data_IF_499581551336
#
_entry.id   IF_499581551336
#
_cell.length_a   1.000
_cell.length_b   1.000
_cell.length_c   1.000
_cell.angle_alpha   90.00
_cell.angle_beta   90.00
_cell.angle_gamma   90.00
#
_symmetry.space_group_name_H-M   'P 1'
#
loop_
_entity.id
_entity.type
_entity.pdbx_description
1 polymer ?
#
# COMPACT_ATOMS: atom_id res chain seq x y z
N UNK A 1 9.91 25.82 -13.62
CA UNK A 1 8.96 24.98 -12.62
C UNK A 1 8.64 25.33 -11.38
N UNK A 2 6.79 26.27 -11.14
CA UNK A 2 6.76 26.99 -9.85
C UNK A 2 7.46 26.18 -8.79
N UNK A 3 7.59 27.39 -7.26
CA UNK A 3 7.44 26.43 -5.84
C UNK A 3 6.34 25.85 -5.51
N UNK A 4 5.35 25.60 -6.31
CA UNK A 4 3.97 24.37 -6.26
C UNK A 4 4.77 23.45 -7.09
N UNK A 5 5.24 23.03 -7.85
CA UNK A 5 5.74 21.51 -8.58
C UNK A 5 6.79 21.08 -7.69
N UNK A 6 7.52 21.95 -6.89
CA UNK A 6 8.65 21.58 -6.33
C UNK A 6 8.41 21.17 -4.98
N UNK A 7 7.11 21.16 -4.29
CA UNK A 7 6.54 21.03 -3.20
C UNK A 7 7.04 22.01 -1.87
N UNK A 8 7.81 23.05 -2.57
CA UNK A 8 8.33 24.16 -1.68
C UNK A 8 7.02 24.84 -0.97
N UNK A 9 6.13 24.98 -1.52
CA UNK A 9 4.91 25.58 -1.06
C UNK A 9 3.62 25.54 -1.59
N UNK A 10 2.63 24.96 -0.77
CA UNK A 10 1.26 24.48 -0.81
C UNK A 10 0.49 25.71 -1.50
N UNK A 11 -0.40 25.60 -2.70
CA UNK A 11 -1.33 26.46 -2.97
C UNK A 11 -2.56 25.93 -1.87
N UNK A 12 -3.01 27.39 -2.36
CA UNK A 12 -4.34 27.67 -1.44
C UNK A 12 -5.32 26.69 -1.88
N UNK A 13 -6.07 26.47 -1.56
CA UNK A 13 -7.82 26.18 -2.20
C UNK A 13 -8.12 26.94 -3.42
N UNK A 14 -8.18 27.54 -3.18
CA UNK A 14 -8.72 29.22 -4.21
C UNK A 14 -7.86 29.06 -5.40
N UNK A 15 -6.49 28.92 -5.34
CA UNK A 15 -5.53 28.72 -6.17
C UNK A 15 -6.14 27.55 -6.76
N UNK A 16 -6.05 26.58 -6.21
CA UNK A 16 -6.35 25.20 -7.00
C UNK A 16 -7.43 24.90 -7.91
N UNK A 17 -8.35 25.89 -7.17
CA UNK A 17 -9.51 26.22 -7.93
C UNK A 17 -9.59 26.77 -9.13
N UNK A 18 -9.32 27.83 -9.62
CA UNK A 18 -8.43 28.51 -9.79
C UNK A 18 -8.01 28.16 -11.49
N UNK A 19 -6.54 27.13 -10.79
CA UNK A 19 -6.18 26.48 -11.87
C UNK A 19 -6.99 25.12 -12.59
N UNK A 20 -7.92 24.44 -11.62
CA UNK A 20 -9.08 23.91 -12.18
C UNK A 20 -10.22 24.04 -13.11
N UNK A 21 -10.34 25.47 -12.91
CA UNK A 21 -11.52 26.21 -13.79
C UNK A 21 -10.91 26.31 -15.24
N UNK A 22 -9.17 26.79 -15.64
CA UNK A 22 -8.87 27.02 -16.50
C UNK A 22 -8.39 25.97 -17.26
N UNK A 23 -8.21 24.66 -16.55
CA UNK A 23 -8.06 22.88 -17.01
C UNK A 23 -9.81 22.72 -17.59
N UNK A 24 -10.23 23.26 -17.57
CA UNK A 24 -12.16 22.94 -17.62
C UNK A 24 -12.02 21.75 -16.80
N UNK A 25 -11.75 21.71 -15.38
CA UNK A 25 -11.57 20.09 -14.91
C UNK A 25 -13.14 20.57 -13.69
N UNK A 26 -13.98 19.22 -13.84
CA UNK A 26 -16.05 20.02 -13.62
C UNK A 26 -15.85 18.47 -12.46
N UNK A 27 -17.25 18.34 -11.48
CA UNK A 27 -17.74 17.67 -11.33
C UNK A 27 -17.02 16.78 -10.25
N UNK A 28 -16.66 15.59 -9.86
CA UNK A 28 -16.31 14.77 -9.05
C UNK A 28 -15.16 14.85 -9.02
N UNK A 29 -14.33 14.80 -9.83
CA UNK A 29 -12.70 15.01 -10.32
C UNK A 29 -12.47 16.57 -9.17
N UNK A 30 -13.19 17.47 -9.77
CA UNK A 30 -12.82 18.93 -9.23
C UNK A 30 -13.10 19.29 -7.67
N UNK A 31 -13.91 18.18 -7.28
CA UNK A 31 -14.53 18.21 -5.82
C UNK A 31 -12.98 17.66 -4.81
N UNK A 32 -12.86 16.61 -5.40
CA UNK A 32 -11.93 15.56 -5.15
C UNK A 32 -10.63 16.40 -4.97
N UNK A 33 -9.86 17.20 -5.89
CA UNK A 33 -8.63 17.38 -5.78
C UNK A 33 -8.99 18.91 -4.66
N UNK A 34 -9.72 19.33 -4.64
CA UNK A 34 -10.35 20.48 -4.08
C UNK A 34 -10.43 19.83 -2.47
N UNK A 35 -10.47 19.10 -2.18
CA UNK A 35 -10.67 18.15 -1.43
C UNK A 35 -8.84 17.86 -0.91
N UNK A 36 -8.26 17.47 -1.45
CA UNK A 36 -6.68 17.08 -1.13
C UNK A 36 -5.97 18.23 -0.73
N UNK A 37 -6.82 19.61 -1.73
CA UNK A 37 -5.96 20.81 -1.55
C UNK A 37 -6.26 21.57 0.30
N UNK A 38 -7.71 21.58 0.39
CA UNK A 38 -8.10 21.91 1.79
C UNK A 38 -6.92 20.90 2.68
N UNK A 39 -6.69 19.62 2.99
CA UNK A 39 -6.14 18.52 3.85
C UNK A 39 -4.76 19.01 3.86
N UNK A 40 -3.99 19.01 2.59
CA UNK A 40 -2.84 19.24 2.15
C UNK A 40 -1.97 20.55 3.08
N UNK A 41 -2.24 21.23 4.20
CA UNK A 41 -1.67 21.77 5.04
C UNK A 41 -2.09 21.25 6.52
N UNK A 42 -2.66 20.12 6.87
CA UNK A 42 -2.61 19.61 7.95
C UNK A 42 -1.66 18.31 8.15
N UNK A 43 -1.29 19.02 9.42
CA UNK A 43 -0.06 17.50 9.60
C UNK A 43 -0.68 16.56 9.43
N UNK A 44 -0.50 15.33 9.06
CA UNK A 44 -0.79 13.80 8.84
C UNK A 44 -2.20 13.89 8.72
N UNK A 45 -2.91 13.74 7.54
CA UNK A 45 -4.58 13.84 7.57
C UNK A 45 -4.57 12.22 7.48
N UNK A 46 -5.66 12.32 8.47
CA UNK A 46 -6.37 11.04 8.90
C UNK A 46 -7.52 10.66 7.65
N UNK A 47 -7.77 9.89 6.85
CA UNK A 47 -8.63 9.41 5.77
C UNK A 47 -9.65 8.64 6.72
N UNK A 48 -10.99 8.95 7.25
CA UNK A 48 -11.99 8.23 7.85
C UNK A 48 -13.15 7.63 6.49
N UNK A 49 -13.44 6.12 6.43
CA UNK A 49 -13.87 5.47 5.57
C UNK A 49 -15.18 5.67 5.53
N UNK A 50 -16.29 6.44 6.00
CA UNK A 50 -17.49 6.62 5.60
C UNK A 50 -17.87 6.46 4.52
N UNK A 51 -17.50 6.52 3.08
CA UNK A 51 -18.09 6.63 1.75
C UNK A 51 -18.34 5.26 0.85
N UNK A 52 -18.74 5.25 -0.05
CA UNK A 52 -19.00 4.07 -1.04
C UNK A 52 -17.61 3.70 -2.02
N UNK A 53 -16.80 4.63 -2.25
CA UNK A 53 -15.46 4.46 -1.81
C UNK A 53 -14.69 5.66 -0.75
N UNK A 54 -13.95 4.47 -0.04
CA UNK A 54 -12.85 5.69 0.97
C UNK A 54 -12.24 6.51 0.35
N UNK A 55 -12.47 7.70 1.07
CA UNK A 55 -11.09 8.28 0.39
C UNK A 55 -9.74 7.97 0.78
N UNK A 56 -9.45 7.34 2.09
CA UNK A 56 -8.09 6.63 1.95
C UNK A 56 -8.09 5.62 1.06
N UNK A 57 -9.00 5.11 0.07
CA UNK A 57 -8.82 3.74 -1.00
C UNK A 57 -8.19 4.70 -2.11
N UNK A 58 -8.91 5.65 -2.86
CA UNK A 58 -8.83 6.13 -3.79
C UNK A 58 -7.12 7.50 -3.47
N UNK A 59 -6.93 7.94 -2.52
CA UNK A 59 -5.55 8.47 -2.21
C UNK A 59 -4.58 7.91 -2.50
N UNK A 60 -4.82 6.32 -1.88
CA UNK A 60 -3.90 4.82 -1.83
C UNK A 60 -4.06 4.69 -3.80
N UNK A 61 -4.66 4.47 -4.25
CA UNK A 61 -5.10 4.12 -5.70
C UNK A 61 -4.06 5.45 -6.57
N UNK A 62 -4.11 6.68 -6.21
CA UNK A 62 -3.23 7.38 -6.98
C UNK A 62 -1.95 7.38 -6.57
N UNK A 63 -1.35 7.33 -5.31
CA UNK A 63 -0.14 7.25 -4.81
C UNK A 63 0.79 6.07 -5.62
N UNK A 64 -0.33 4.46 -5.59
CA UNK A 64 0.01 3.68 -6.49
C UNK A 64 0.10 4.00 -7.93
N UNK A 65 -0.28 4.55 -8.17
CA UNK A 65 -0.18 4.65 -10.09
C UNK A 65 0.79 5.35 -9.95
N UNK A 66 1.49 6.46 -9.62
CA UNK A 66 1.96 7.89 -9.54
C UNK A 66 3.62 7.19 -8.88
N UNK A 67 3.56 6.07 -7.98
CA UNK A 67 5.07 5.85 -7.66
C UNK A 67 5.91 5.29 -8.53
N UNK A 68 7.14 5.24 -8.61
CA UNK A 68 8.21 4.06 -8.86
C UNK A 68 8.54 3.39 -8.10
N UNK A 69 8.86 3.42 -6.92
CA UNK A 69 9.28 2.41 -5.84
C UNK A 69 7.89 2.48 -4.84
N UNK A 70 7.95 1.41 -4.24
CA UNK A 70 6.75 0.85 -3.23
C UNK A 70 7.37 -0.08 -2.32
N UNK A 71 7.46 0.06 -0.95
CA UNK A 71 8.02 -0.48 0.10
C UNK A 71 6.92 -0.71 0.98
N UNK A 72 6.41 -2.44 1.45
CA UNK A 72 5.60 -2.53 1.81
C UNK A 72 6.14 -3.50 3.10
N UNK A 73 6.13 -3.17 4.32
CA UNK A 73 5.86 -3.85 5.54
C UNK A 73 4.39 -4.55 5.91
N UNK A 74 4.22 -5.79 5.93
CA UNK A 74 2.99 -6.33 6.51
C UNK A 74 3.19 -7.40 6.99
N UNK A 75 3.09 -7.43 8.56
CA UNK A 75 3.69 -8.40 9.93
C UNK A 75 2.93 -9.49 9.99
N UNK A 76 1.32 -9.29 9.48
CA UNK A 76 0.28 -10.26 10.02
C UNK A 76 -0.57 -10.69 8.99
N UNK A 77 -0.52 -10.00 7.64
CA UNK A 77 -1.92 -10.31 6.36
C UNK A 77 -0.71 -9.96 5.36
N UNK A 78 -0.89 -10.73 3.73
CA UNK A 78 -0.15 -10.11 2.78
C UNK A 78 -0.80 -9.44 2.14
N UNK A 79 0.00 -8.49 1.69
CA UNK A 79 0.27 -7.42 1.21
C UNK A 79 -1.30 -7.48 0.16
N UNK A 80 -2.26 -6.05 -0.35
CA UNK A 80 -3.31 -6.51 -1.18
C UNK A 80 -2.91 -6.35 -2.34
N UNK A 81 -1.54 -6.00 -3.12
CA UNK A 81 -0.76 -6.33 -4.07
C UNK A 81 -0.66 -7.57 -4.49
N UNK A 82 -0.08 -8.33 -3.33
CA UNK A 82 0.04 -9.82 -3.69
C UNK A 82 -0.85 -10.83 -3.69
N UNK A 83 -2.21 -10.35 -3.08
CA UNK A 83 -3.34 -10.78 -2.67
C UNK A 83 -3.94 -11.73 -3.72
N UNK A 84 -4.38 -13.38 -3.35
CA UNK A 84 -5.45 -13.74 -4.79
C UNK A 84 -6.79 -13.42 -4.42
N UNK A 85 -7.87 -13.60 -5.72
CA UNK A 85 -8.83 -13.41 -5.07
C UNK A 85 -9.63 -13.76 -4.07
N UNK A 86 -9.07 -15.42 -3.80
CA UNK A 86 -10.13 -16.35 -2.74
C UNK A 86 -9.72 -15.93 -1.52
N UNK A 87 -8.42 -14.98 -0.96
CA UNK A 87 -7.63 -14.50 -0.16
C UNK A 87 -8.05 -13.61 0.37
N UNK A 88 -8.54 -12.52 -1.11
CA UNK A 88 -9.59 -10.94 -0.53
C UNK A 88 -10.73 -11.36 -0.01
N UNK A 89 -11.20 -12.25 -0.89
CA UNK A 89 -12.78 -13.11 0.12
C UNK A 89 -13.06 -13.40 1.15
N UNK A 90 -11.33 -14.39 1.75
CA UNK A 90 -11.73 -14.74 3.01
C UNK A 90 -11.75 -13.92 4.44
N UNK A 91 -11.49 -12.86 3.73
CA UNK A 91 -10.77 -11.28 4.90
C UNK A 91 -12.06 -10.75 4.18
N UNK A 92 -12.64 -10.43 3.35
CA UNK A 92 -14.32 -9.56 3.44
C UNK A 92 -15.57 -10.51 4.08
N UNK A 93 -15.16 -12.00 3.92
CA UNK A 93 -16.24 -12.96 4.66
C UNK A 93 -16.48 -12.28 6.17
N UNK A 94 -15.16 -11.88 6.91
CA UNK A 94 -15.01 -12.02 8.02
C UNK A 94 -15.62 -10.32 8.62
N UNK A 95 -15.73 -9.62 7.31
CA UNK A 95 -16.28 -8.19 7.79
C UNK A 95 -17.53 -8.04 7.55
N UNK A 96 -17.76 -7.09 7.87
CA UNK A 96 -19.52 -6.85 8.23
C UNK A 96 -19.83 -5.89 6.57
N UNK A 97 -19.65 -6.70 5.55
CA UNK A 97 -19.57 -5.98 4.32
C UNK A 97 -20.57 -6.59 3.67
N UNK A 98 -22.01 -5.97 2.85
CA UNK A 98 -22.65 -6.69 1.86
C UNK A 98 -21.90 -7.50 0.71
N UNK A 99 -22.82 -8.41 0.11
CA UNK A 99 -21.95 -8.95 -1.00
C UNK A 99 -21.58 -7.91 -2.02
N UNK A 100 -22.42 -7.17 -2.42
CA UNK A 100 -22.65 -6.22 -3.70
C UNK A 100 -21.14 -5.56 -3.47
N UNK A 101 -21.03 -4.78 -2.00
CA UNK A 101 -20.04 -4.00 -0.92
C UNK A 101 -18.76 -5.00 -1.64
N UNK A 102 -18.82 -6.37 -1.33
CA UNK A 102 -17.44 -7.44 -1.12
C UNK A 102 -17.02 -7.29 -2.50
N UNK A 103 -17.93 -7.40 -3.83
CA UNK A 103 -17.40 -7.92 -5.48
C UNK A 103 -16.92 -6.33 -5.86
N UNK A 104 -17.63 -4.87 -5.47
CA UNK A 104 -16.87 -3.92 -5.80
C UNK A 104 -15.47 -3.87 -4.87
N UNK A 105 -15.28 -4.03 -4.34
CA UNK A 105 -14.16 -4.40 -3.24
C UNK A 105 -13.01 -5.18 -3.61
N UNK A 106 -13.50 -6.21 -4.22
CA UNK A 106 -12.33 -7.17 -4.81
C UNK A 106 -11.89 -6.74 -6.28
N UNK A 107 -12.67 -6.09 -7.18
CA UNK A 107 -12.49 -5.89 -8.54
C UNK A 107 -11.47 -4.68 -8.20
N UNK A 108 -11.61 -3.71 -7.02
CA UNK A 108 -11.09 -2.72 -7.17
C UNK A 108 -9.53 -3.11 -6.48
N UNK A 109 -9.49 -3.91 -5.77
CA UNK A 109 -8.55 -4.45 -4.99
C UNK A 109 -7.25 -5.57 -6.34
N UNK A 110 -8.49 -6.24 -7.35
CA UNK A 110 -7.59 -6.73 -8.49
C UNK A 110 -6.99 -6.18 -9.80
N UNK A 111 -7.64 -4.87 -9.82
CA UNK A 111 -7.40 -3.89 -10.66
C UNK A 111 -5.98 -2.86 -10.01
N UNK A 112 -5.41 -2.96 -8.92
CA UNK A 112 -4.28 -2.15 -8.19
C UNK A 112 -3.44 -2.86 -8.65
N UNK A 113 -3.49 -4.41 -8.94
CA UNK A 113 -2.31 -5.14 -8.99
C UNK A 113 -1.56 -5.10 -9.93
N UNK A 114 -2.47 -4.15 -10.97
CA UNK A 114 -1.63 -3.89 -12.47
C UNK A 114 -0.73 -3.42 -12.30
N UNK A 115 -0.41 -2.35 -11.17
CA UNK A 115 0.71 -1.98 -12.00
C UNK A 115 2.59 -3.03 -10.92
N UNK A 116 1.72 -3.39 -10.74
CA UNK A 116 2.87 -4.69 -10.72
C UNK A 116 3.58 -5.65 -11.92
N UNK A 117 1.97 -5.60 -12.84
CA UNK A 117 2.39 -6.24 -14.50
C UNK A 117 2.49 -5.45 -15.50
N UNK A 118 2.32 -4.11 -15.31
CA UNK A 118 2.63 -3.41 -16.72
C UNK A 118 3.73 -2.85 -17.20
N UNK A 119 3.43 -2.32 -18.35
CA UNK A 119 4.68 -2.64 -19.66
C UNK A 119 6.03 -1.55 -18.58
N UNK A 120 5.58 -0.54 -17.79
CA UNK A 120 6.45 0.14 -17.06
C UNK A 120 5.81 -0.16 -15.50
N UNK A 121 6.42 -1.20 -14.85
CA UNK A 121 6.45 -1.42 -13.80
C UNK A 121 6.60 -1.02 -12.62
N UNK A 122 6.36 -0.57 -11.36
CA UNK A 122 6.59 -0.62 -9.97
C UNK A 122 7.70 -1.30 -9.61
N UNK A 123 8.56 -0.73 -8.84
CA UNK A 123 9.37 -1.56 -8.39
C UNK A 123 8.92 -1.77 -6.79
N UNK A 124 8.39 -2.94 -6.56
CA UNK A 124 8.25 -3.44 -5.26
C UNK A 124 8.99 -4.34 -4.15
N UNK A 125 9.00 -3.71 -2.91
CA UNK A 125 9.57 -4.39 -2.07
C UNK A 125 8.75 -4.74 -1.09
N UNK A 126 8.38 -6.02 -0.99
CA UNK A 126 7.49 -6.58 0.29
C UNK A 126 8.36 -7.25 1.37
N UNK A 127 8.36 -6.41 2.17
CA UNK A 127 8.70 -6.77 3.53
C UNK A 127 7.68 -7.87 4.16
N UNK A 128 8.20 -9.55 4.61
CA UNK A 128 6.75 -9.86 4.99
C UNK A 128 7.29 -10.35 5.99
N UNK A 129 6.56 -10.35 7.45
CA UNK A 129 6.64 -11.01 8.71
C UNK A 129 6.08 -12.75 8.42
N UNK A 130 7.03 -13.86 8.83
CA UNK A 130 6.52 -15.28 8.72
C UNK A 130 5.21 -15.70 9.11
N UNK A 131 4.81 -14.92 10.57
CA UNK A 131 3.36 -15.33 10.79
C UNK A 131 2.48 -15.29 9.74
N UNK A 132 2.70 -13.96 8.65
CA UNK A 132 1.19 -14.09 7.68
C UNK A 132 1.23 -14.86 6.69
N UNK A 133 1.96 -16.05 7.14
CA UNK A 133 2.21 -17.54 6.05
C UNK A 133 1.43 -18.80 6.87
N UNK A 134 1.34 -18.14 8.42
CA UNK A 134 0.74 -19.72 9.09
C UNK A 134 -0.70 -19.20 9.64
N UNK A 135 -1.17 -17.68 9.23
CA UNK A 135 -2.47 -17.37 9.41
C UNK A 135 -3.78 -17.71 8.89
N UNK A 136 -4.81 -18.77 9.05
CA UNK A 136 -5.54 -19.36 8.19
C UNK A 136 -6.89 -18.35 8.13
N UNK A 137 -6.51 -17.60 6.66
CA UNK A 137 -7.32 -17.06 5.72
C UNK A 137 -8.43 -18.15 4.87
N UNK A 138 -9.49 -18.73 5.29
CA UNK A 138 -10.27 -19.33 4.54
C UNK A 138 -10.47 -21.13 4.78
N UNK A 139 -10.24 -21.40 3.34
CA UNK A 139 -9.89 -23.06 3.43
C UNK A 139 -8.77 -23.28 3.33
N UNK A 140 -8.19 -24.70 3.41
CA UNK A 140 -6.87 -25.24 3.50
C UNK A 140 -5.88 -24.69 2.13
N UNK A 141 -6.87 -24.89 0.99
CA UNK A 141 -6.67 -24.25 -0.41
C UNK A 141 -6.40 -22.95 -0.54
N UNK A 142 -6.47 -21.81 0.22
CA UNK A 142 -6.39 -20.78 0.48
C UNK A 142 -5.26 -20.05 0.31
N UNK A 143 -4.62 -20.44 1.15
CA UNK A 143 -3.84 -20.41 1.61
C UNK A 143 -2.55 -20.95 0.80
N UNK A 144 -2.49 -22.15 0.54
CA UNK A 144 -1.54 -22.85 -0.80
C UNK A 144 -1.40 -21.93 -1.90
N UNK A 145 -3.06 -21.60 -2.59
CA UNK A 145 -2.61 -20.67 -3.64
C UNK A 145 -2.02 -19.36 -3.50
N UNK A 146 -2.05 -19.28 -2.31
CA UNK A 146 -1.91 -17.84 -1.83
C UNK A 146 -0.43 -17.79 -1.89
N UNK A 147 0.46 -18.65 -1.00
CA UNK A 147 1.66 -19.15 -1.25
C UNK A 147 2.38 -19.19 -2.64
N UNK A 148 1.75 -19.72 -3.19
CA UNK A 148 2.08 -20.26 -5.21
C UNK A 148 2.36 -18.98 -6.07
N UNK A 149 1.11 -18.13 -5.53
CA UNK A 149 1.08 -16.78 -6.32
C UNK A 149 2.18 -15.66 -5.99
N UNK A 150 2.92 -16.14 -4.19
CA UNK A 150 3.98 -15.19 -3.72
C UNK A 150 5.19 -15.27 -4.49
N UNK A 151 5.19 -17.17 -4.47
CA UNK A 151 6.54 -17.49 -5.23
C UNK A 151 6.39 -17.22 -6.61
N UNK A 152 5.47 -17.34 -7.74
CA UNK A 152 5.28 -16.82 -9.00
C UNK A 152 5.51 -15.14 -9.15
N UNK A 153 4.82 -14.57 -8.11
CA UNK A 153 5.10 -12.78 -7.94
C UNK A 153 6.95 -12.57 -7.64
N UNK A 154 7.47 -13.39 -6.79
CA UNK A 154 8.76 -13.40 -6.32
C UNK A 154 9.72 -13.40 -7.11
N UNK A 155 9.70 -14.34 -8.29
CA UNK A 155 9.78 -14.42 -9.75
C UNK A 155 10.41 -13.16 -10.99
N UNK A 156 9.58 -12.22 -10.87
CA UNK A 156 9.52 -10.95 -11.43
C UNK A 156 10.88 -10.19 -11.21
N UNK A 157 11.02 -9.47 -11.87
CA UNK A 157 12.28 -8.94 -11.76
C UNK A 157 12.18 -7.54 -10.80
N UNK A 158 11.04 -7.05 -11.01
CA UNK A 158 10.48 -5.94 -10.47
C UNK A 158 10.23 -5.97 -8.56
N UNK A 159 10.25 -7.40 -8.58
CA UNK A 159 9.65 -7.77 -7.08
C UNK A 159 10.54 -8.30 -6.57
N UNK A 160 10.75 -7.63 -5.31
CA UNK A 160 11.92 -8.18 -4.01
C UNK A 160 10.76 -9.00 -2.84
N UNK A 161 10.68 -9.71 -2.52
CA UNK A 161 10.30 -10.00 -1.41
C UNK A 161 11.18 -11.00 -0.76
N UNK A 162 10.72 -10.49 0.60
CA UNK A 162 11.59 -10.97 1.90
C UNK A 162 10.69 -11.20 3.14
N UNK A 163 11.16 -12.60 3.58
CA UNK A 163 10.53 -13.01 5.00
C UNK A 163 11.21 -12.22 6.17
N UNK A 164 10.67 -11.96 7.37
CA UNK A 164 11.22 -11.28 8.34
C UNK A 164 10.95 -12.60 9.50
N UNK A 165 11.59 -13.43 9.92
CA UNK A 165 11.73 -14.54 10.84
C UNK A 165 10.88 -14.33 12.06
N UNK A 166 10.11 -14.66 12.56
CA UNK A 166 9.32 -14.78 13.88
C UNK A 166 10.61 -14.93 14.69
N UNK A 167 10.24 -14.45 16.38
CA UNK A 167 10.49 -14.66 17.40
C UNK A 167 12.05 -13.89 17.66
N UNK A 168 12.66 -13.14 16.43
CA UNK A 168 13.74 -12.74 16.49
C UNK A 168 14.39 -11.55 17.64
N UNK A 169 12.81 -11.11 18.19
CA UNK A 169 12.95 -10.41 19.60
C UNK A 169 12.38 -8.51 18.85
N UNK A 170 13.37 -7.70 19.84
CA UNK A 170 12.07 -6.36 18.91
C UNK A 170 12.79 -5.93 18.25
N UNK A 171 11.76 -5.60 16.94
CA UNK A 171 12.10 -4.08 15.77
C UNK A 171 11.09 -3.69 15.77
N UNK A 172 11.08 -2.38 14.92
CA UNK A 172 10.36 -1.79 14.98
C UNK A 172 8.82 -1.75 14.05
N UNK A 173 9.06 -3.09 13.59
CA UNK A 173 7.79 -3.33 12.79
C UNK A 173 6.77 -3.93 13.42
N UNK A 174 7.47 -4.44 14.89
CA UNK A 174 6.47 -4.68 15.59
C UNK A 174 5.15 -3.97 16.26
N UNK A 175 5.19 -2.63 15.83
CA UNK A 175 4.63 -1.79 16.27
C UNK A 175 3.00 -1.47 15.26
N UNK A 176 3.68 -1.89 13.86
CA UNK A 176 2.16 -2.05 13.52
C UNK A 176 2.56 -2.24 11.22
N UNK A 177 1.81 -2.16 10.51
CA UNK A 177 1.99 -2.28 9.26
C UNK A 177 2.25 -0.82 8.71
N UNK A 178 3.29 -0.47 7.32
CA UNK A 178 3.09 0.09 6.75
C UNK A 178 3.81 0.15 5.37
N UNK A 179 3.37 1.29 4.48
CA UNK A 179 3.86 1.42 2.91
C UNK A 179 4.39 2.71 2.45
N UNK A 180 5.74 2.41 1.73
CA UNK A 180 6.30 3.92 1.86
C UNK A 180 6.04 4.18 -0.08
N UNK A 181 5.86 5.10 -0.67
CA UNK A 181 5.56 5.46 -2.21
C UNK A 181 6.61 6.21 -2.48
N UNK A 182 7.93 6.14 -3.30
CA UNK A 182 8.72 6.96 -3.88
C UNK A 182 8.61 7.71 -5.23
N UNK A 183 8.58 8.60 -5.73
CA UNK A 183 7.99 9.11 -6.55
C UNK A 183 9.23 9.75 -7.21
N UNK A 184 9.20 10.50 -9.03
CA UNK A 184 10.26 11.28 -9.29
C UNK A 184 10.03 12.60 -9.08
N UNK A 185 11.45 13.20 -8.73
CA UNK A 185 10.86 14.16 -8.28
C UNK A 185 10.09 14.98 -7.69
N UNK A 186 9.34 14.06 -6.16
CA UNK A 186 8.91 14.37 -5.11
C UNK A 186 9.18 14.04 -3.59
N UNK A 187 8.80 14.42 -2.42
CA UNK A 187 8.52 13.85 -1.41
C UNK A 187 8.35 12.11 -1.32
N UNK A 188 8.95 11.37 -0.76
CA UNK A 188 8.08 10.36 -0.47
C UNK A 188 7.27 10.73 0.80
N UNK A 189 6.07 9.31 0.36
CA UNK A 189 4.87 9.65 1.40
C UNK A 189 4.74 8.28 1.87
N UNK A 190 4.97 7.73 3.29
CA UNK A 190 4.19 7.01 3.79
C UNK A 190 3.07 6.91 4.44
N UNK A 191 2.13 5.41 4.65
CA UNK A 191 0.97 5.69 4.73
C UNK A 191 1.19 4.35 5.91
N UNK A 192 0.18 4.50 7.02
CA UNK A 192 -0.01 3.40 8.22
C UNK A 192 -1.61 3.37 8.31
N UNK A 193 -2.43 1.96 7.55
CA UNK A 193 -3.63 1.47 7.64
C UNK A 193 -3.95 1.14 9.58
N UNK A 194 -5.06 1.61 9.53
CA UNK A 194 -5.87 0.83 10.89
C UNK A 194 -7.18 0.80 10.27
N UNK A 195 -7.81 -0.19 11.04
CA UNK A 195 -9.24 -0.62 10.96
C UNK A 195 -10.26 0.22 10.36
N UNK A 196 -10.03 1.32 10.71
CA UNK A 196 -11.09 2.58 10.54
C UNK A 196 -10.53 4.05 9.62
N UNK A 197 -9.68 3.61 9.80
CA UNK A 197 -8.67 5.06 8.88
C UNK A 197 -7.26 4.72 8.58
N UNK A 198 -6.55 5.49 7.73
CA UNK A 198 -5.20 5.34 7.45
C UNK A 198 -4.80 6.82 7.45
N UNK A 199 -3.44 6.98 7.73
CA UNK A 199 -2.86 7.79 7.81
C UNK A 199 -1.86 8.05 6.73
N UNK A 200 -1.81 8.98 6.25
CA UNK A 200 -0.95 9.48 4.94
C UNK A 200 0.24 10.46 5.64
N UNK A 201 0.88 9.72 5.26
CA UNK A 201 2.36 10.96 6.29
C UNK A 201 2.94 11.40 5.34
N UNK A 202 3.80 13.03 5.02
CA UNK A 202 4.27 13.01 4.27
C UNK A 202 5.27 14.50 4.85
N UNK A 203 5.57 14.08 5.79
CA UNK A 203 6.53 15.42 6.53
C UNK A 203 8.01 14.14 6.36
N UNK A 204 9.20 15.13 6.23
CA UNK A 204 10.34 14.51 6.08
C UNK A 204 10.69 13.73 7.24
N UNK A 205 10.40 13.99 8.76
CA UNK A 205 11.42 13.54 9.07
C UNK A 205 10.15 12.38 9.57
N UNK A 206 9.06 12.06 9.37
CA UNK A 206 8.07 11.00 9.61
C UNK A 206 8.50 9.63 8.53
N UNK A 207 8.74 10.41 7.11
CA UNK A 207 9.02 9.79 5.90
C UNK A 207 10.27 8.91 6.05
N UNK A 208 11.32 9.79 6.35
CA UNK A 208 12.37 9.44 6.72
C UNK A 208 12.85 8.16 8.23
N UNK A 209 12.22 8.38 8.65
CA UNK A 209 11.69 7.28 9.71
C UNK A 209 11.14 6.26 9.50
N UNK A 210 9.87 5.84 8.45
CA UNK A 210 9.40 4.69 8.27
C UNK A 210 10.80 4.49 6.93
N UNK A 211 11.25 4.95 6.67
CA UNK A 211 12.26 4.74 5.59
C UNK A 211 13.64 3.51 6.07
N UNK A 212 13.92 4.25 7.59
CA UNK A 212 15.25 3.97 7.97
C UNK A 212 14.91 2.25 8.83
N UNK A 213 13.36 2.31 9.21
CA UNK A 213 12.99 1.09 9.79
C UNK A 213 12.51 0.09 8.69
N UNK A 214 12.21 0.48 7.61
CA UNK A 214 12.14 -0.70 6.46
C UNK A 214 13.93 -1.09 5.83
N UNK A 215 14.52 -0.68 6.41
CA UNK A 215 15.98 -0.52 6.26
C UNK A 215 16.22 -1.80 7.26
N UNK A 216 16.07 -1.13 8.29
CA UNK A 216 16.16 -2.16 9.54
C UNK A 216 15.67 -3.56 9.28
N UNK A 217 13.94 -3.73 8.90
CA UNK A 217 13.40 -5.05 8.52
C UNK A 217 13.91 -5.47 7.54
N UNK A 218 14.60 -5.14 6.10
CA UNK A 218 15.17 -5.40 5.47
C UNK A 218 16.45 -6.39 5.89
N UNK A 219 17.38 -5.69 6.90
CA UNK A 219 18.43 -5.85 7.23
C UNK A 219 18.33 -7.56 7.98
N UNK A 220 16.98 -7.57 8.84
CA UNK A 220 16.24 -8.53 9.57
C UNK A 220 16.09 -9.76 8.49
N UNK A 221 15.19 -9.75 7.29
CA UNK A 221 14.77 -10.58 6.73
C UNK A 221 15.89 -11.26 6.15
N UNK A 222 15.62 -12.66 6.28
CA UNK A 222 16.16 -13.28 4.78
C UNK A 222 16.21 -13.21 3.62
N UNK A 223 17.17 -13.35 3.37
CA UNK A 223 17.46 -13.64 1.76
C UNK A 223 16.40 -13.71 0.75
N UNK A 224 16.02 -13.50 -0.57
CA UNK A 224 15.05 -13.48 -1.67
C UNK A 224 14.93 -15.24 -1.45
N UNK A 225 16.40 -15.78 -1.93
CA UNK A 225 16.27 -17.23 -2.26
C UNK A 225 15.84 -17.88 -0.79
N UNK A 226 16.18 -17.70 0.50
CA UNK A 226 15.81 -18.34 1.35
C UNK A 226 14.28 -18.03 1.92
N UNK A 227 14.21 -16.82 1.57
CA UNK A 227 12.30 -16.36 1.53
C UNK A 227 11.97 -16.93 0.89
N UNK A 228 11.77 -17.44 -0.65
CA UNK A 228 11.30 -18.48 -1.20
C UNK A 228 11.45 -19.64 -1.06
N UNK A 229 12.46 -20.72 -0.06
CA UNK A 229 12.54 -21.84 0.25
C UNK A 229 11.49 -22.01 1.10
N UNK A 230 11.49 -20.96 2.56
CA UNK A 230 10.61 -20.97 3.37
C UNK A 230 8.93 -20.87 2.69
N UNK A 231 9.16 -20.30 1.58
CA UNK A 231 7.44 -20.07 1.16
C UNK A 231 7.34 -21.71 0.36
N UNK A 232 7.87 -22.43 0.04
CA UNK A 232 8.12 -23.79 -0.63
C UNK A 232 7.79 -24.65 0.28
N UNK A 233 8.26 -24.48 1.82
CA UNK A 233 8.05 -25.54 2.87
C UNK A 233 6.50 -25.17 3.76
N UNK A 234 6.23 -23.75 3.50
CA UNK A 234 4.91 -23.35 3.78
C UNK A 234 3.71 -23.76 3.26
N UNK A 235 3.81 -24.16 1.60
CA UNK A 235 3.21 -24.71 0.58
C UNK A 235 2.73 -25.98 1.02
N UNK A 236 3.91 -26.59 1.17
CA UNK A 236 3.31 -28.29 1.11
C UNK A 236 2.65 -28.84 2.96
#
# INVERSE_FOLDING_TARGET
>A
MSAWEKGHRLPSVEDVSAILALLGIRGEQRDRIRTLARHAREPNWLASSNSDLPFALTTRLDLERTATTITTWSPLIIPGLLQTPDYIRSIMDKSAVSIEQADKRLRVRLARQRILTRSDPVRFTALLGERSLHENFGDTGVMSDQIDHLLAMSARPNISLRIVPAGIGYHPGLIGPFDIYEFPGSPPIASIEHIYSTAFLHEESQTTGHKRDAKVLRGLALSEEASQALLREAAG
#
